data_IF_026057002032
#
_entry.id   IF_026057002032
#
_cell.length_a   1.000
_cell.length_b   1.000
_cell.length_c   1.000
_cell.angle_alpha   90.00
_cell.angle_beta   90.00
_cell.angle_gamma   90.00
#
_symmetry.space_group_name_H-M   'P 1'
#
loop_
_entity.id
_entity.type
_entity.pdbx_description
1 polymer ?
#
# COMPACT_ATOMS: atom_id res chain seq x y z
N UNK A 1 23.53 -32.78 -3.29
CA UNK A 1 22.97 -32.41 -4.52
C UNK A 1 21.88 -31.53 -3.91
N UNK A 2 21.85 -30.23 -4.13
CA UNK A 2 21.03 -29.12 -3.52
C UNK A 2 20.21 -28.69 -4.89
N UNK A 3 18.63 -29.52 -4.21
CA UNK A 3 17.35 -29.51 -4.91
C UNK A 3 17.22 -28.10 -5.67
N UNK A 4 17.17 -27.76 -6.63
CA UNK A 4 16.54 -26.76 -7.72
C UNK A 4 15.42 -26.52 -6.83
N UNK A 5 14.94 -24.59 -6.31
CA UNK A 5 13.63 -24.60 -5.87
C UNK A 5 12.97 -24.33 -7.01
N UNK A 6 11.94 -25.05 -7.19
CA UNK A 6 11.11 -24.85 -8.07
C UNK A 6 9.86 -23.63 -8.45
N UNK A 7 10.05 -22.50 -9.04
CA UNK A 7 9.18 -21.11 -8.99
C UNK A 7 7.90 -21.50 -9.58
N UNK A 8 6.81 -21.21 -8.98
CA UNK A 8 5.60 -21.64 -9.63
C UNK A 8 5.17 -19.99 -9.28
N UNK A 9 4.50 -19.78 -10.95
CA UNK A 9 3.57 -18.89 -11.01
C UNK A 9 2.70 -18.66 -10.16
N UNK A 10 2.22 -18.06 -9.01
CA UNK A 10 0.44 -17.76 -8.17
C UNK A 10 0.00 -17.05 -8.73
N UNK A 11 0.21 -15.95 -9.25
CA UNK A 11 -0.38 -15.18 -10.02
C UNK A 11 -0.06 -14.30 -11.57
N UNK A 12 -0.81 -14.08 -12.52
CA UNK A 12 -0.69 -13.98 -13.45
C UNK A 12 -1.13 -12.30 -13.66
N UNK A 13 -0.85 -11.48 -15.14
CA UNK A 13 -1.60 -10.59 -15.03
C UNK A 13 -2.59 -9.87 -14.99
N UNK A 14 -4.05 -11.07 -15.47
CA UNK A 14 -5.22 -10.99 -15.21
C UNK A 14 -5.65 -11.06 -14.22
N UNK A 15 -4.86 -12.31 -13.51
CA UNK A 15 -5.87 -12.54 -12.24
C UNK A 15 -5.64 -11.39 -11.27
N UNK A 16 -4.30 -10.65 -11.12
CA UNK A 16 -4.18 -9.45 -10.46
C UNK A 16 -4.27 -8.12 -10.88
N UNK A 17 -4.99 -8.08 -12.32
CA UNK A 17 -5.83 -7.25 -12.67
C UNK A 17 -7.34 -7.40 -12.29
N UNK A 18 -8.21 -8.22 -12.44
CA UNK A 18 -9.03 -8.72 -11.29
C UNK A 18 -9.35 -8.55 -10.08
N UNK A 19 -8.13 -8.90 -9.26
CA UNK A 19 -8.06 -8.88 -8.01
C UNK A 19 -8.17 -7.52 -7.16
N UNK A 20 -7.71 -6.35 -8.41
CA UNK A 20 -7.49 -4.96 -7.81
C UNK A 20 -8.60 -4.05 -8.45
N UNK A 21 -9.31 -4.89 -9.09
CA UNK A 21 -10.59 -4.27 -9.61
C UNK A 21 -11.80 -4.39 -8.48
N UNK A 22 -11.39 -5.80 -8.15
CA UNK A 22 -12.77 -6.25 -6.64
C UNK A 22 -12.50 -5.42 -5.98
N UNK A 23 -10.77 -5.29 -5.24
CA UNK A 23 -10.46 -4.23 -4.59
C UNK A 23 -11.08 -3.13 -4.63
N UNK A 24 -11.14 -2.45 -5.61
CA UNK A 24 -11.43 -0.87 -5.87
C UNK A 24 -12.78 -1.39 -5.83
N UNK A 25 -13.83 -1.91 -6.25
CA UNK A 25 -15.24 -2.25 -5.44
C UNK A 25 -15.59 -2.35 -4.25
N UNK A 26 -14.92 -2.98 -3.53
CA UNK A 26 -14.74 -3.46 -2.02
C UNK A 26 -14.21 -2.02 -1.29
N UNK A 27 -13.52 -0.98 -1.73
CA UNK A 27 -13.27 0.09 -0.96
C UNK A 27 -14.30 0.96 -1.39
N UNK A 28 -14.85 1.31 -2.20
CA UNK A 28 -16.03 2.14 -2.63
C UNK A 28 -17.25 1.61 -1.95
N UNK A 29 -17.27 0.36 -1.34
CA UNK A 29 -18.81 -0.11 -1.11
C UNK A 29 -18.73 0.42 0.57
N UNK A 30 -17.22 -0.45 0.84
CA UNK A 30 -17.45 0.18 2.46
C UNK A 30 -17.20 1.26 2.95
N UNK A 31 -17.14 2.32 2.17
CA UNK A 31 -16.84 3.45 2.25
C UNK A 31 -17.80 4.80 2.01
N UNK A 32 -18.80 4.00 1.32
CA UNK A 32 -19.59 5.35 0.65
C UNK A 32 -19.23 6.54 -0.45
N UNK A 33 -17.78 5.88 -1.23
CA UNK A 33 -17.58 6.77 -1.77
C UNK A 33 -15.83 7.05 -1.39
N UNK A 34 -15.21 7.99 -1.91
CA UNK A 34 -13.56 8.01 -2.00
C UNK A 34 -13.11 9.25 -0.80
N UNK A 35 -14.72 10.29 -0.81
CA UNK A 35 -14.17 11.51 0.02
C UNK A 35 -13.20 11.75 1.30
N UNK A 36 -13.32 10.41 1.83
CA UNK A 36 -13.05 10.63 2.89
C UNK A 36 -11.59 8.94 3.25
N UNK A 37 -11.12 9.07 2.05
CA UNK A 37 -10.37 7.50 2.01
C UNK A 37 -8.85 8.23 1.22
N UNK A 38 -8.14 7.76 1.85
CA UNK A 38 -6.75 7.99 1.21
C UNK A 38 -6.17 6.72 1.11
N UNK A 39 -5.69 6.29 -0.17
CA UNK A 39 -4.28 5.26 -0.07
C UNK A 39 -2.96 5.49 0.07
N UNK A 40 -2.71 4.83 1.10
CA UNK A 40 -1.05 4.77 1.22
C UNK A 40 -0.18 3.97 0.86
N UNK A 41 0.72 3.63 -0.31
CA UNK A 41 1.61 2.73 -0.55
C UNK A 41 2.47 2.30 0.05
N UNK A 42 3.10 0.98 0.80
CA UNK A 42 4.47 1.14 1.41
C UNK A 42 5.56 0.87 0.07
N UNK A 43 6.27 1.61 0.27
CA UNK A 43 7.57 1.79 -0.48
C UNK A 43 8.20 0.49 -0.77
N UNK A 44 8.77 0.11 -2.37
CA UNK A 44 8.71 -1.20 -2.73
C UNK A 44 7.44 -1.23 -3.96
N UNK A 45 6.90 -2.21 -3.94
CA UNK A 45 5.58 -2.82 -4.58
C UNK A 45 4.44 -2.38 -4.39
N UNK A 46 4.26 -1.92 -2.92
CA UNK A 46 2.96 -1.22 -2.81
C UNK A 46 2.51 0.08 -3.43
N UNK A 47 3.68 0.87 -4.09
CA UNK A 47 3.13 2.28 -4.62
C UNK A 47 2.39 2.20 -5.81
N UNK A 48 3.07 1.34 -6.82
CA UNK A 48 2.73 0.91 -7.85
C UNK A 48 1.01 0.09 -8.06
N UNK A 49 1.16 -0.26 -6.95
CA UNK A 49 -0.02 -1.38 -6.87
C UNK A 49 -1.59 0.33 -6.39
N UNK A 50 -1.45 0.92 -5.62
CA UNK A 50 -1.65 2.51 -4.90
C UNK A 50 -2.39 3.10 -6.13
N UNK A 51 -1.14 3.19 -6.85
CA UNK A 51 -1.56 4.11 -8.36
C UNK A 51 -2.64 3.21 -9.34
N UNK A 52 -2.32 2.15 -8.98
CA UNK A 52 -3.47 1.18 -10.32
C UNK A 52 -4.81 0.93 -9.45
N UNK A 53 -4.30 0.88 -8.30
CA UNK A 53 -6.34 1.31 -6.94
C UNK A 53 -6.87 2.42 -7.28
N UNK A 54 -5.91 3.46 -7.33
CA UNK A 54 -6.33 5.09 -8.08
C UNK A 54 -6.95 5.09 -9.07
N UNK A 55 -6.25 4.49 -9.81
CA UNK A 55 -7.33 4.67 -11.44
C UNK A 55 -8.00 4.01 -11.73
N UNK A 56 -8.15 2.87 -11.02
CA UNK A 56 -9.86 1.90 -11.04
C UNK A 56 -11.09 2.76 -10.10
N UNK A 57 -10.55 2.99 -9.15
CA UNK A 57 -11.45 3.88 -8.05
C UNK A 57 -12.05 4.95 -9.36
N UNK A 58 -10.84 6.01 -9.69
CA UNK A 58 -11.83 7.17 -10.69
C UNK A 58 -12.06 6.79 -11.68
N UNK A 59 -12.00 5.53 -12.22
CA UNK A 59 -12.94 5.06 -13.57
C UNK A 59 -13.98 4.64 -12.97
N UNK A 60 -14.38 4.37 -11.50
CA UNK A 60 -15.69 3.56 -11.01
C UNK A 60 -16.60 4.69 -10.16
N UNK A 61 -16.31 5.77 -10.29
CA UNK A 61 -16.78 6.91 -9.10
C UNK A 61 -16.85 8.00 -9.62
N UNK A 62 -15.98 8.34 -10.84
CA UNK A 62 -15.77 10.23 -11.73
C UNK A 62 -14.82 10.72 -10.81
N UNK A 63 -14.09 10.06 -9.30
CA UNK A 63 -13.82 11.31 -8.61
C UNK A 63 -11.88 10.47 -8.13
N UNK A 64 -11.47 11.25 -8.06
CA UNK A 64 -10.12 10.99 -7.77
C UNK A 64 -10.13 10.73 -6.73
N UNK A 65 -9.22 9.57 -5.85
CA UNK A 65 -9.27 9.04 -3.80
C UNK A 65 -7.64 10.30 -3.52
N UNK A 66 -6.92 10.29 -2.93
CA UNK A 66 -6.00 10.91 -2.33
C UNK A 66 -4.96 9.29 -2.41
N UNK A 67 -4.17 10.10 -2.94
CA UNK A 67 -3.02 8.45 -2.93
C UNK A 67 -1.68 8.87 -2.30
N UNK A 68 -0.95 8.00 -1.45
CA UNK A 68 0.93 8.82 -1.31
C UNK A 68 1.48 7.72 -1.15
N UNK A 69 2.75 7.61 -0.46
CA UNK A 69 3.15 6.84 -0.35
C UNK A 69 4.03 6.94 1.05
N UNK A 70 4.84 5.98 2.10
CA UNK A 70 5.10 5.69 3.27
C UNK A 70 6.56 5.06 3.07
N UNK A 71 7.39 5.66 3.10
CA UNK A 71 9.02 5.34 3.79
C UNK A 71 8.89 4.88 5.45
N UNK A 72 8.91 3.22 5.18
CA UNK A 72 8.70 2.64 6.88
C UNK A 72 10.40 2.49 7.19
N UNK A 73 11.36 2.84 6.23
CA UNK A 73 12.54 2.34 6.65
C UNK A 73 13.64 3.00 7.96
N UNK A 74 12.65 3.89 8.17
CA UNK A 74 13.14 3.83 9.85
C UNK A 74 12.69 3.42 11.30
N UNK A 75 11.01 3.08 10.50
CA UNK A 75 10.42 2.23 11.75
C UNK A 75 10.97 0.71 11.89
N UNK A 76 11.71 0.37 10.63
CA UNK A 76 12.15 -0.62 10.90
C UNK A 76 12.80 -1.20 12.14
N UNK A 77 12.73 -1.79 13.13
CA UNK A 77 13.72 -2.47 13.64
C UNK A 77 15.25 -3.12 13.75
N UNK A 78 14.81 -3.62 12.63
CA UNK A 78 15.49 -5.07 12.03
C UNK A 78 16.65 -4.97 11.59
N UNK A 79 16.81 -3.52 10.99
CA UNK A 79 17.98 -2.72 10.06
C UNK A 79 19.30 -2.41 11.42
N UNK A 80 19.37 -2.78 11.76
CA UNK A 80 20.22 -2.87 12.58
C UNK A 80 22.01 -3.59 12.30
N UNK A 81 21.47 -4.23 11.44
CA UNK A 81 22.84 -4.90 10.82
C UNK A 81 23.59 -5.01 8.99
N UNK A 82 23.29 -4.15 8.68
CA UNK A 82 24.06 -4.18 7.47
C UNK A 82 23.29 -3.79 6.24
N UNK A 83 24.11 -1.92 5.54
CA UNK A 83 23.59 -1.88 4.92
C UNK A 83 22.27 -0.30 5.28
N UNK A 84 22.83 1.30 4.95
CA UNK A 84 21.70 1.86 4.92
C UNK A 84 20.51 1.54 4.18
N UNK A 85 19.42 1.87 4.74
CA UNK A 85 17.97 2.01 3.48
C UNK A 85 18.21 3.37 2.67
N UNK A 86 18.21 2.77 1.59
CA UNK A 86 17.67 4.35 0.54
C UNK A 86 16.45 4.92 0.98
N UNK A 87 16.79 6.01 2.01
CA UNK A 87 15.34 6.70 1.93
C UNK A 87 15.01 7.23 1.04
N UNK A 88 13.68 6.96 0.67
CA UNK A 88 12.58 7.27 -0.04
C UNK A 88 11.71 8.42 0.52
N UNK A 89 11.27 8.95 -0.17
CA UNK A 89 10.51 10.63 0.26
C UNK A 89 8.91 9.65 0.58
N UNK A 90 8.22 9.68 1.95
CA UNK A 90 6.97 9.72 2.61
C UNK A 90 6.45 10.63 1.97
N UNK A 91 5.44 10.58 1.05
CA UNK A 91 4.79 11.62 0.12
C UNK A 91 3.12 11.24 0.68
N UNK A 92 2.68 12.15 1.21
CA UNK A 92 1.41 11.81 1.79
C UNK A 92 0.48 12.95 1.29
N UNK A 93 -0.25 13.21 0.25
CA UNK A 93 -0.59 14.58 -0.21
C UNK A 93 -1.81 15.80 0.54
N UNK A 94 -2.64 14.68 1.54
CA UNK A 94 -3.70 15.47 2.16
C UNK A 94 -3.31 15.01 4.15
N UNK A 95 -3.80 15.77 4.59
CA UNK A 95 -4.13 15.55 5.75
C UNK A 95 -4.78 14.71 6.36
N UNK A 96 -4.22 13.25 7.09
CA UNK A 96 -5.12 11.94 7.22
C UNK A 96 -6.09 12.10 8.71
N UNK A 97 -5.92 13.27 9.27
CA UNK A 97 -6.77 13.32 10.49
C UNK A 97 -8.11 13.18 9.98
N UNK A 98 -8.90 12.15 10.98
CA UNK A 98 -10.45 12.07 10.46
C UNK A 98 -10.95 11.32 9.14
N UNK A 99 -9.96 11.05 8.91
CA UNK A 99 -9.68 9.56 7.42
C UNK A 99 -9.73 8.40 7.55
N UNK A 100 -10.24 7.80 6.87
CA UNK A 100 -9.94 6.17 6.55
C UNK A 100 -8.48 5.97 6.08
N UNK A 101 -7.47 5.64 6.47
CA UNK A 101 -6.52 5.46 5.89
C UNK A 101 -6.36 3.78 5.41
N UNK A 102 -6.54 3.83 3.80
CA UNK A 102 -5.85 1.79 4.05
C UNK A 102 -4.37 2.06 3.34
N UNK A 103 -3.88 1.26 4.12
CA UNK A 103 -2.19 0.82 3.62
C UNK A 103 -2.61 -0.18 2.48
N UNK A 104 -1.69 -0.08 1.37
CA UNK A 104 -1.52 -0.89 0.31
C UNK A 104 -0.38 -1.77 0.37
N UNK A 105 0.33 -3.14 0.33
CA UNK A 105 0.84 -3.70 0.27
C UNK A 105 1.08 -4.65 -0.43
N UNK A 106 1.91 -5.48 -0.88
CA UNK A 106 1.87 -6.19 -2.57
C UNK A 106 1.77 -7.57 -1.75
N UNK A 107 2.54 -8.44 -0.50
CA UNK A 107 2.35 -9.32 0.19
C UNK A 107 2.61 -9.10 1.57
N UNK A 108 0.94 -9.44 2.57
CA UNK A 108 1.04 -9.05 3.71
C UNK A 108 1.73 -10.72 3.86
N UNK A 109 2.99 -10.88 4.98
CA UNK A 109 3.54 -11.58 5.63
C UNK A 109 3.89 -11.42 7.00
N UNK A 110 4.84 -11.56 7.90
CA UNK A 110 4.46 -11.52 9.48
C UNK A 110 3.90 -10.41 9.62
N UNK A 111 3.75 -9.32 8.86
CA UNK A 111 2.84 -8.48 9.28
C UNK A 111 4.16 -7.05 10.10
N UNK A 112 5.12 -7.31 10.36
CA UNK A 112 6.13 -6.37 10.95
C UNK A 112 6.30 -4.57 9.97
N UNK A 113 6.14 -5.19 8.35
CA UNK A 113 5.75 -3.78 7.69
C UNK A 113 4.16 -3.30 7.64
N UNK A 114 3.51 -3.37 8.36
CA UNK A 114 2.15 -2.92 8.03
C UNK A 114 2.57 -2.63 9.80
N UNK A 115 2.56 -3.04 10.78
CA UNK A 115 3.25 -2.48 12.52
C UNK A 115 3.84 -1.08 11.86
N UNK A 116 4.72 -1.03 11.53
CA UNK A 116 5.71 -0.36 11.22
C UNK A 116 5.31 1.21 9.89
N UNK A 117 4.20 1.00 9.68
CA UNK A 117 3.29 1.75 8.95
C UNK A 117 2.14 2.46 9.18
N UNK A 118 1.80 1.64 10.29
CA UNK A 118 1.41 2.29 11.65
C UNK A 118 1.54 2.92 12.69
N UNK A 119 2.89 2.53 12.69
CA UNK A 119 3.21 3.52 13.92
C UNK A 119 3.28 4.75 13.17
N UNK A 120 4.23 4.64 12.00
CA UNK A 120 4.59 5.89 11.34
C UNK A 120 3.31 6.65 10.80
N UNK A 121 2.30 6.02 10.38
CA UNK A 121 0.64 6.99 10.23
C UNK A 121 -0.06 7.84 11.63
N UNK A 122 0.59 7.28 12.39
CA UNK A 122 0.06 7.57 13.64
C UNK A 122 1.17 9.37 14.19
N UNK A 123 2.33 9.32 13.90
CA UNK A 123 2.79 10.44 13.89
C UNK A 123 2.47 11.58 12.82
N UNK A 124 1.90 11.23 12.13
CA UNK A 124 1.12 12.22 10.60
C UNK A 124 -0.51 12.61 10.69
N UNK A 125 -1.35 12.03 11.71
CA UNK A 125 -2.54 11.92 12.27
C UNK A 125 -2.81 12.02 13.86
N UNK A 126 -2.97 12.96 14.57
CA UNK A 126 -3.46 13.12 15.63
C UNK A 126 -4.37 13.52 15.81
#
# INVERSE_FOLDING_TARGET
MTQAKQERKILGADEIRRALVRISHEILERNSGVQRVVLIGIHTRGVPLTARLAAYIREFEGKDVAAGSLDIGLYRDDLAGGARPVMRKTDIPVDIQDRKVIIVDDVLYTGRTIRAAMDALNDFGR
#
